data_IF_110188636230
#
_entry.id   IF_110188636230
#
_cell.length_a   1.000
_cell.length_b   1.000
_cell.length_c   1.000
_cell.angle_alpha   90.00
_cell.angle_beta   90.00
_cell.angle_gamma   90.00
#
_symmetry.space_group_name_H-M   'P 1'
#
loop_
_entity.id
_entity.type
_entity.pdbx_description
1 polymer ?
#
# COMPACT_ATOMS: atom_id res chain seq x y z
N UNK A 1 -22.02 -4.06 14.49
CA UNK A 1 -21.54 -3.22 13.43
C UNK A 1 -20.61 -3.44 12.55
N UNK A 2 -20.67 -2.59 11.48
CA UNK A 2 -19.50 -2.60 10.36
C UNK A 2 -18.60 -1.23 10.66
N UNK A 3 -17.87 -1.36 9.48
CA UNK A 3 -16.34 -0.32 9.77
C UNK A 3 -15.12 -0.80 10.38
N UNK A 4 -15.16 -1.51 10.73
CA UNK A 4 -13.56 -1.81 12.03
C UNK A 4 -13.58 -3.62 10.95
N UNK A 5 -12.40 -3.46 10.96
CA UNK A 5 -12.21 -5.14 9.78
C UNK A 5 -11.63 -5.95 10.87
N UNK A 6 -10.96 -5.26 11.78
CA UNK A 6 -10.77 -6.55 12.90
C UNK A 6 -12.31 -6.71 13.87
N UNK A 7 -12.76 -7.90 13.82
CA UNK A 7 -13.32 -8.58 15.07
C UNK A 7 -13.11 -7.77 16.28
N UNK A 8 -13.88 -7.35 17.15
CA UNK A 8 -14.18 -6.47 18.39
C UNK A 8 -14.89 -6.69 19.24
N UNK A 9 -15.11 -6.20 20.36
CA UNK A 9 -16.64 -5.51 21.33
C UNK A 9 -16.23 -4.24 21.48
N UNK A 10 -17.22 -3.48 21.64
CA UNK A 10 -17.36 -1.99 21.56
C UNK A 10 -18.64 -1.56 23.07
N UNK A 11 -17.20 -1.73 24.10
CA UNK A 11 -17.99 -1.40 25.46
C UNK A 11 -18.43 -2.36 26.05
N UNK A 12 -19.37 -2.84 25.58
CA UNK A 12 -20.23 -4.24 25.54
C UNK A 12 -20.57 -5.74 24.92
N UNK A 13 -20.87 -6.88 25.70
CA UNK A 13 -20.38 -8.05 24.79
C UNK A 13 -21.57 -8.05 23.86
N UNK A 14 -22.86 -7.59 23.72
CA UNK A 14 -23.67 -7.52 22.68
C UNK A 14 -23.77 -6.63 21.45
N UNK A 15 -22.58 -5.79 22.03
CA UNK A 15 -21.89 -4.48 20.91
C UNK A 15 -21.28 -4.43 20.47
N UNK A 16 -21.30 -5.57 19.33
CA UNK A 16 -19.81 -6.02 18.61
C UNK A 16 -19.42 -5.68 17.04
N UNK A 17 -18.20 -5.19 16.58
CA UNK A 17 -17.63 -5.15 14.90
C UNK A 17 -17.41 -6.75 14.76
N UNK A 18 -18.12 -7.08 13.39
CA UNK A 18 -17.89 -8.61 13.47
C UNK A 18 -16.70 -8.59 12.22
N UNK A 19 -16.20 -7.44 11.95
CA UNK A 19 -14.86 -7.51 11.09
C UNK A 19 -15.13 -7.64 9.77
N UNK A 20 -13.90 -7.81 8.94
CA UNK A 20 -13.96 -8.16 7.87
C UNK A 20 -14.00 -10.29 7.65
N UNK A 21 -14.62 -10.48 6.51
CA UNK A 21 -14.52 -12.32 6.90
C UNK A 21 -12.96 -13.07 5.74
N UNK A 22 -11.87 -11.22 5.56
CA UNK A 22 -10.81 -12.05 5.41
C UNK A 22 -10.14 -10.83 5.34
N UNK A 23 -8.52 -10.66 5.23
CA UNK A 23 -7.47 -9.78 5.18
C UNK A 23 -7.85 -8.74 4.37
N UNK A 24 -7.72 -7.67 4.52
CA UNK A 24 -7.94 -6.54 3.28
C UNK A 24 -6.73 -5.73 3.19
N UNK A 25 -5.64 -5.97 4.20
CA UNK A 25 -4.42 -5.15 4.09
C UNK A 25 -3.22 -6.42 5.07
N UNK A 26 -2.34 -5.52 4.82
CA UNK A 26 -0.81 -6.27 5.43
C UNK A 26 -0.75 -6.01 6.67
N UNK A 27 -1.73 -4.81 7.50
CA UNK A 27 -1.91 -4.54 8.87
C UNK A 27 -2.82 -5.30 9.59
N UNK A 28 -3.41 -6.51 8.79
CA UNK A 28 -4.39 -7.26 9.73
C UNK A 28 -3.96 -8.88 9.23
N UNK A 29 -2.72 -9.00 8.86
CA UNK A 29 -1.87 -10.60 8.78
C UNK A 29 -2.10 -10.79 9.98
N UNK A 30 -2.06 -10.92 10.70
CA UNK A 30 -2.26 -11.63 12.29
C UNK A 30 -3.65 -11.64 13.03
N UNK A 31 -4.56 -10.97 12.18
CA UNK A 31 -5.87 -10.92 12.82
C UNK A 31 -6.44 -12.35 12.63
N UNK A 32 -7.09 -12.85 13.37
CA UNK A 32 -8.14 -13.94 13.68
C UNK A 32 -9.62 -13.59 12.97
N UNK A 33 -9.60 -13.68 11.97
CA UNK A 33 -11.39 -13.73 11.05
C UNK A 33 -12.14 -14.35 11.52
N UNK A 34 -13.45 -14.01 11.50
CA UNK A 34 -14.55 -15.08 12.46
C UNK A 34 -15.87 -14.35 12.21
N UNK A 35 -17.15 -15.25 11.90
CA UNK A 35 -18.12 -15.14 12.09
C UNK A 35 -18.99 -14.83 13.07
N UNK A 36 -19.88 -14.09 13.32
CA UNK A 36 -20.61 -14.57 14.90
C UNK A 36 -22.08 -15.11 14.61
N UNK A 37 -22.42 -16.24 14.91
CA UNK A 37 -23.68 -16.71 15.02
C UNK A 37 -24.39 -16.52 16.03
N UNK A 38 -25.68 -16.06 16.00
CA UNK A 38 -26.34 -15.31 17.39
C UNK A 38 -27.74 -16.30 16.47
N UNK A 39 -28.23 -17.08 17.80
CA UNK A 39 -29.54 -17.68 17.94
C UNK A 39 -30.50 -16.52 18.64
N UNK A 40 -31.50 -16.97 18.43
CA UNK A 40 -33.05 -15.86 19.18
C UNK A 40 -33.75 -16.93 19.50
N UNK A 41 -34.59 -16.42 20.39
CA UNK A 41 -36.15 -17.36 20.68
C UNK A 41 -36.94 -16.60 20.76
N UNK A 42 -37.90 -16.42 21.45
CA UNK A 42 -39.38 -15.47 22.37
C UNK A 42 -38.92 -14.58 23.31
N UNK A 43 -38.04 -14.70 24.34
CA UNK A 43 -37.17 -14.40 24.96
C UNK A 43 -35.82 -13.66 25.07
N UNK A 44 -35.15 -13.60 23.75
CA UNK A 44 -34.40 -12.70 23.21
C UNK A 44 -33.21 -13.92 22.63
N UNK A 45 -31.85 -13.22 22.60
CA UNK A 45 -30.92 -14.01 22.20
C UNK A 45 -30.26 -15.55 23.06
N UNK A 46 -30.20 -16.75 22.54
CA UNK A 46 -29.99 -17.64 23.18
C UNK A 46 -28.81 -18.33 23.01
N UNK A 47 -28.32 -17.76 21.71
CA UNK A 47 -26.73 -18.17 21.91
C UNK A 47 -25.96 -17.25 21.19
N UNK A 48 -24.82 -16.80 21.15
CA UNK A 48 -23.80 -16.15 20.96
C UNK A 48 -22.60 -16.42 20.65
N UNK A 49 -21.94 -17.09 19.41
CA UNK A 49 -20.76 -17.56 19.78
C UNK A 49 -19.58 -17.14 18.41
N UNK A 50 -18.45 -16.49 18.74
CA UNK A 50 -17.43 -16.69 17.36
C UNK A 50 -17.17 -18.25 16.58
N UNK A 51 -17.46 -18.07 15.31
CA UNK A 51 -16.94 -19.31 14.74
C UNK A 51 -15.86 -18.84 13.55
N UNK A 52 -14.60 -19.57 13.83
CA UNK A 52 -13.21 -18.75 13.07
C UNK A 52 -13.27 -19.23 11.47
N UNK A 53 -12.91 -17.97 10.73
CA UNK A 53 -12.35 -18.05 9.60
C UNK A 53 -11.38 -18.96 8.72
N UNK A 54 -11.55 -19.87 7.92
CA UNK A 54 -9.71 -20.06 7.93
C UNK A 54 -9.37 -19.62 7.08
N UNK A 55 -8.03 -19.32 7.05
CA UNK A 55 -6.95 -18.40 6.36
C UNK A 55 -6.77 -19.26 4.91
N UNK A 56 -7.11 -19.05 3.79
CA UNK A 56 -7.16 -20.02 2.82
C UNK A 56 -5.76 -19.09 2.32
N UNK A 57 -5.85 -17.99 1.75
CA UNK A 57 -3.91 -17.23 1.69
C UNK A 57 -3.84 -16.46 3.16
N UNK A 58 -2.52 -17.06 3.25
CA UNK A 58 -1.50 -15.91 4.20
C UNK A 58 -1.35 -14.76 3.43
N UNK A 59 -1.67 -13.52 4.41
CA UNK A 59 -1.08 -12.47 3.92
C UNK A 59 0.36 -12.76 5.42
N UNK A 60 1.69 -12.08 4.75
CA UNK A 60 2.49 -11.73 5.59
C UNK A 60 3.67 -10.21 5.17
N UNK A 61 4.18 -10.07 6.13
CA UNK A 61 4.52 -8.59 6.22
C UNK A 61 6.63 -9.05 6.33
N UNK A 62 7.26 -8.46 5.60
CA UNK A 62 9.30 -8.99 5.91
C UNK A 62 9.44 -7.23 5.94
N UNK A 63 9.80 -7.13 7.16
CA UNK A 63 10.49 -5.61 7.21
C UNK A 63 12.12 -6.32 7.49
N UNK A 64 12.99 -5.21 6.89
CA UNK A 64 14.24 -5.41 6.44
C UNK A 64 14.80 -4.58 5.95
N UNK A 65 16.31 -4.53 5.92
CA UNK A 65 17.03 -3.17 5.55
C UNK A 65 17.72 -3.83 4.30
N UNK A 66 18.56 -2.65 3.63
CA UNK A 66 19.11 -3.21 2.35
C UNK A 66 20.39 -4.38 2.31
N UNK A 67 21.08 -4.31 3.52
CA UNK A 67 22.09 -4.83 3.85
C UNK A 67 21.51 -6.52 3.99
N UNK A 68 20.08 -6.75 4.68
CA UNK A 68 19.78 -8.20 5.02
C UNK A 68 18.38 -8.15 4.34
N UNK A 69 18.49 -7.56 2.96
CA UNK A 69 17.32 -8.06 1.95
C UNK A 69 17.34 -9.19 1.36
N UNK A 70 18.26 -9.82 1.08
CA UNK A 70 18.51 -11.44 0.20
C UNK A 70 18.21 -12.43 1.48
N UNK A 71 18.58 -12.11 2.58
CA UNK A 71 19.15 -12.86 3.68
C UNK A 71 17.33 -13.26 4.58
N UNK A 72 16.75 -12.00 4.87
CA UNK A 72 15.30 -12.21 5.02
C UNK A 72 14.19 -12.76 4.75
N UNK A 73 14.40 -12.43 3.03
CA UNK A 73 13.35 -13.07 2.14
C UNK A 73 14.13 -14.72 1.93
N UNK A 74 15.35 -14.82 1.80
CA UNK A 74 15.72 -16.70 2.01
C UNK A 74 15.37 -17.17 3.06
N UNK A 75 14.73 -16.22 4.27
CA UNK A 75 14.57 -17.57 5.59
C UNK A 75 13.05 -17.24 6.07
N UNK A 76 12.46 -16.25 5.19
CA UNK A 76 11.28 -16.36 5.07
C UNK A 76 10.59 -17.65 4.64
N UNK A 77 9.52 -18.57 5.54
CA UNK A 77 8.67 -19.55 5.01
C UNK A 77 7.47 -19.44 5.34
N UNK A 78 6.66 -19.10 4.36
CA UNK A 78 5.11 -19.20 4.59
C UNK A 78 4.50 -20.37 5.59
N UNK A 79 3.34 -20.37 6.12
CA UNK A 79 2.68 -21.98 6.72
C UNK A 79 2.14 -21.95 5.45
N UNK A 80 2.15 -23.77 5.46
CA UNK A 80 1.53 -24.64 4.37
C UNK A 80 -0.06 -24.01 4.42
N UNK A 81 -0.23 -24.14 3.07
CA UNK A 81 -1.93 -23.32 2.98
C UNK A 81 -2.06 -24.33 1.47
N UNK A 82 -3.44 -23.79 1.49
CA UNK A 82 -4.00 -24.30 -0.12
C UNK A 82 -3.42 -23.59 -1.04
N UNK A 83 -3.04 -22.11 -0.78
CA UNK A 83 -1.89 -20.57 -1.90
C UNK A 83 -1.12 -20.20 -1.17
N UNK A 84 -0.42 -20.16 -1.97
CA UNK A 84 0.58 -18.89 -2.23
C UNK A 84 0.81 -17.76 -1.17
N UNK A 85 1.45 -17.80 -0.11
CA UNK A 85 1.18 -16.45 0.59
C UNK A 85 1.69 -15.47 -0.15
N UNK A 86 1.27 -14.12 -0.02
CA UNK A 86 1.27 -12.89 -0.33
C UNK A 86 2.09 -11.93 0.78
N UNK A 87 2.88 -11.72 0.00
CA UNK A 87 4.17 -10.27 1.11
C UNK A 87 4.40 -9.14 0.78
N UNK A 88 4.51 -8.61 1.59
CA UNK A 88 4.82 -6.85 1.61
C UNK A 88 6.25 -7.53 2.31
N UNK A 89 7.13 -6.70 1.50
CA UNK A 89 8.34 -6.10 1.80
C UNK A 89 9.04 -4.98 2.34
N UNK A 90 8.57 -4.50 3.62
CA UNK A 90 9.06 -3.37 4.22
C UNK A 90 10.63 -2.97 4.09
N UNK A 91 11.49 -1.94 3.80
CA UNK A 91 12.81 -1.36 3.51
C UNK A 91 13.25 -0.88 4.12
N UNK A 92 13.64 -0.81 5.03
CA UNK A 92 14.09 0.65 6.20
C UNK A 92 15.03 1.21 5.43
N UNK A 93 14.80 2.33 5.00
CA UNK A 93 16.31 3.05 4.90
C UNK A 93 16.74 2.46 3.65
N UNK A 94 15.86 2.82 2.24
CA UNK A 94 16.56 1.90 0.93
C UNK A 94 17.08 2.62 0.41
N UNK A 95 18.34 2.11 -0.34
CA UNK A 95 19.04 2.73 -1.64
C UNK A 95 18.70 2.79 -2.86
N UNK A 96 18.66 4.34 -3.00
CA UNK A 96 18.15 5.55 -4.27
C UNK A 96 18.91 4.63 -5.38
N UNK A 97 17.89 4.40 -6.70
CA UNK A 97 17.87 4.03 -7.64
C UNK A 97 18.01 2.19 -8.43
N UNK A 98 17.28 1.81 -7.49
CA UNK A 98 16.96 -0.10 -7.72
C UNK A 98 15.80 -0.05 -7.27
N UNK A 99 15.32 -0.88 -8.62
CA UNK A 99 13.97 -1.40 -8.35
C UNK A 99 13.68 -2.76 -7.07
N UNK A 100 13.41 -2.33 -5.83
CA UNK A 100 13.30 -3.04 -5.13
C UNK A 100 12.16 -4.08 -5.29
N UNK A 101 11.60 -3.68 -6.06
CA UNK A 101 9.86 -4.58 -6.47
C UNK A 101 10.57 -5.99 -7.21
N UNK A 102 10.85 -5.38 -8.14
CA UNK A 102 11.73 -6.31 -9.35
C UNK A 102 12.65 -7.62 -8.32
N UNK A 103 13.12 -6.51 -7.86
CA UNK A 103 14.41 -7.41 -6.73
C UNK A 103 13.46 -8.57 -5.91
N UNK A 104 12.95 -8.13 -5.52
CA UNK A 104 12.17 -8.67 -4.70
C UNK A 104 11.78 -10.09 -5.43
N UNK A 105 10.40 -10.05 -6.30
CA UNK A 105 9.56 -10.68 -7.52
C UNK A 105 11.27 -12.03 -7.73
N UNK A 106 12.29 -11.51 -8.19
CA UNK A 106 13.24 -12.45 -8.60
C UNK A 106 13.82 -13.48 -7.60
N UNK A 107 14.17 -12.78 -6.43
CA UNK A 107 14.09 -13.85 -5.39
C UNK A 107 13.42 -14.18 -4.64
N UNK A 108 12.11 -13.84 -4.71
CA UNK A 108 10.62 -15.02 -4.61
C UNK A 108 10.64 -16.26 -5.50
N UNK A 109 11.21 -16.14 -6.48
CA UNK A 109 10.83 -16.56 -8.10
C UNK A 109 10.63 -17.98 -7.61
N UNK A 110 10.37 -19.66 -7.88
CA UNK A 110 10.25 -20.67 -7.59
C UNK A 110 10.02 -20.89 -6.01
N UNK A 111 9.42 -19.76 -4.89
CA UNK A 111 8.86 -20.26 -3.77
C UNK A 111 7.73 -20.14 -3.24
N UNK A 112 7.21 -20.60 -2.05
CA UNK A 112 5.82 -21.07 -1.75
C UNK A 112 5.16 -19.33 -1.40
N UNK A 113 5.60 -18.48 -2.08
CA UNK A 113 5.08 -17.22 -1.39
C UNK A 113 5.72 -16.13 -2.53
N UNK A 114 4.63 -15.18 -2.99
CA UNK A 114 4.78 -14.33 -3.84
C UNK A 114 5.01 -12.80 -3.31
N UNK A 115 5.88 -11.80 -3.64
CA UNK A 115 5.82 -10.33 -3.27
C UNK A 115 4.91 -9.90 -3.87
N UNK A 116 4.08 -9.01 -3.16
CA UNK A 116 2.96 -8.55 -4.28
C UNK A 116 3.20 -6.96 -4.28
N UNK A 117 4.19 -6.60 -3.28
CA UNK A 117 4.41 -5.04 -2.47
C UNK A 117 5.58 -4.93 -1.94
N UNK A 118 6.10 -3.94 -2.22
CA UNK A 118 7.75 -3.12 -1.97
C UNK A 118 6.99 -1.69 -0.92
N UNK A 119 7.41 -1.55 0.11
CA UNK A 119 7.31 -0.23 0.56
C UNK A 119 8.84 0.38 1.19
N UNK A 120 9.02 1.72 0.32
CA UNK A 120 10.34 2.50 1.03
C UNK A 120 9.72 2.81 2.59
N UNK A 121 10.42 2.42 4.03
CA UNK A 121 10.20 3.59 5.30
C UNK A 121 11.64 4.07 5.33
N UNK A 122 11.02 5.35 5.38
CA UNK A 122 12.25 6.33 5.62
C UNK A 122 12.15 6.38 7.19
N UNK A 123 13.58 5.99 8.31
CA UNK A 123 13.57 6.47 9.22
C UNK A 123 13.73 8.22 9.52
N UNK A 124 12.72 8.95 10.00
CA UNK A 124 12.98 10.32 10.26
C UNK A 124 13.70 10.78 11.63
N UNK A 125 15.21 11.05 11.18
CA UNK A 125 15.56 11.82 12.50
C UNK A 125 14.89 12.50 12.95
N UNK A 126 14.43 12.35 14.45
CA UNK A 126 13.60 13.72 15.29
C UNK A 126 14.28 14.97 15.45
N UNK A 127 13.99 15.32 14.25
CA UNK A 127 14.00 17.04 14.18
C UNK A 127 12.80 17.03 14.76
N UNK A 128 12.37 18.06 16.33
CA UNK A 128 10.95 18.14 16.48
C UNK A 128 9.78 18.61 15.60
N UNK A 129 8.69 18.54 16.18
CA UNK A 129 7.39 19.19 15.77
C UNK A 129 6.82 18.18 14.42
N UNK A 130 5.75 18.07 13.94
CA UNK A 130 4.58 17.71 14.94
C UNK A 130 3.92 16.81 14.41
N UNK A 131 2.98 16.17 15.82
CA UNK A 131 2.02 15.15 15.80
C UNK A 131 0.64 15.78 15.16
N UNK A 132 0.78 15.12 13.93
CA UNK A 132 -0.02 15.33 13.25
C UNK A 132 -0.04 13.90 11.89
N UNK A 133 -0.67 12.60 11.76
CA UNK A 133 -0.99 11.62 11.32
C UNK A 133 -1.18 12.09 10.14
N UNK A 134 0.20 12.18 9.25
CA UNK A 134 -0.44 11.77 7.46
C UNK A 134 0.36 10.44 6.88
N UNK A 135 -0.58 9.53 6.75
CA UNK A 135 0.32 8.11 6.11
C UNK A 135 0.80 9.12 5.03
N UNK A 136 2.49 7.94 5.19
CA UNK A 136 3.49 8.24 3.68
C UNK A 136 2.52 7.92 2.42
N UNK A 137 1.64 6.59 2.41
CA UNK A 137 0.70 6.44 1.39
C UNK A 137 0.31 7.53 0.43
N UNK A 138 -0.75 8.20 1.63
CA UNK A 138 -1.49 9.46 0.99
C UNK A 138 -0.65 10.46 0.45
N UNK A 139 0.47 10.70 1.29
CA UNK A 139 1.84 12.22 0.48
C UNK A 139 2.39 11.49 -1.03
N UNK A 140 2.27 9.92 -1.31
CA UNK A 140 3.04 9.16 -1.98
C UNK A 140 1.84 9.49 -3.37
N UNK A 141 0.60 9.23 -2.94
CA UNK A 141 -0.36 9.26 -3.88
C UNK A 141 -0.52 10.78 -4.42
N UNK A 142 -0.61 12.10 -3.73
CA UNK A 142 -0.64 13.46 -3.92
C UNK A 142 0.36 13.59 -4.85
N UNK A 143 1.77 13.46 -4.27
CA UNK A 143 2.99 14.06 -5.13
C UNK A 143 2.92 13.29 -6.87
N UNK A 144 2.62 11.97 -6.52
CA UNK A 144 2.13 11.61 -8.10
C UNK A 144 1.46 11.96 -8.80
N UNK A 145 0.41 12.30 -8.34
CA UNK A 145 -0.53 13.01 -8.87
C UNK A 145 -0.53 14.58 -9.32
N UNK A 146 0.84 14.78 -9.29
CA UNK A 146 1.13 16.22 -9.50
C UNK A 146 2.63 16.09 -9.96
N UNK A 147 2.35 15.28 -11.83
CA UNK A 147 4.22 15.96 -12.81
C UNK A 147 5.02 16.85 -12.65
N UNK A 148 4.53 18.61 -11.89
CA UNK A 148 5.18 19.38 -11.54
C UNK A 148 6.16 19.10 -10.59
N UNK A 149 5.58 18.58 -9.50
CA UNK A 149 6.20 18.29 -8.27
C UNK A 149 7.37 16.91 -8.44
N UNK A 150 6.86 16.50 -8.80
CA UNK A 150 7.79 15.13 -9.34
C UNK A 150 9.09 16.13 -9.83
N UNK A 151 9.10 16.54 -11.29
CA UNK A 151 9.81 16.79 -11.78
C UNK A 151 10.85 17.57 -11.10
N UNK A 152 10.20 18.52 -10.05
CA UNK A 152 10.82 19.29 -9.35
C UNK A 152 12.01 18.91 -8.49
N UNK A 153 11.33 17.89 -7.67
CA UNK A 153 12.02 17.04 -6.96
C UNK A 153 12.98 16.34 -7.23
N UNK A 154 12.80 15.97 -8.52
CA UNK A 154 13.52 15.05 -9.50
C UNK A 154 15.12 16.12 -10.00
N UNK A 155 15.16 16.96 -10.32
CA UNK A 155 15.91 18.30 -10.82
C UNK A 155 16.32 18.87 -9.72
N UNK A 156 15.87 18.90 -8.31
CA UNK A 156 17.35 19.41 -7.46
C UNK A 156 18.07 18.09 -6.94
N UNK A 157 17.47 17.48 -7.26
CA UNK A 157 18.60 16.09 -6.68
C UNK A 157 19.68 15.46 -7.82
N UNK A 158 19.74 15.82 -9.23
CA UNK A 158 20.55 16.01 -10.15
C UNK A 158 21.77 16.46 -9.75
N UNK A 159 22.60 15.81 -9.29
CA UNK A 159 24.26 16.69 -9.68
C UNK A 159 24.55 17.12 -10.97
N UNK A 160 25.58 17.74 -10.78
CA UNK A 160 25.99 18.17 -12.17
C UNK A 160 25.37 18.81 -13.26
N UNK A 161 24.00 19.56 -12.84
CA UNK A 161 23.34 20.93 -13.49
C UNK A 161 23.45 21.94 -13.08
N UNK A 162 23.99 22.80 -14.57
CA UNK A 162 24.24 24.45 -13.94
C UNK A 162 22.90 25.05 -13.77
N UNK A 163 23.06 26.01 -12.88
CA UNK A 163 21.37 26.58 -12.77
C UNK A 163 20.41 27.26 -14.29
N UNK A 164 21.64 27.25 -15.57
CA UNK A 164 20.81 27.50 -16.97
C UNK A 164 20.58 26.69 -17.03
N UNK A 165 20.49 25.38 -17.17
CA UNK A 165 20.18 24.30 -17.28
C UNK A 165 19.35 23.84 -16.72
N UNK A 166 19.03 24.01 -15.66
CA UNK A 166 17.81 23.80 -14.63
C UNK A 166 16.51 24.69 -15.18
N UNK A 167 16.63 26.05 -15.66
CA UNK A 167 15.94 26.67 -16.28
C UNK A 167 15.32 26.47 -17.57
N UNK A 168 16.17 25.48 -18.52
CA UNK A 168 15.58 25.18 -19.09
C UNK A 168 15.26 24.11 -19.53
N UNK A 169 15.52 23.28 -18.94
CA UNK A 169 14.19 22.20 -18.38
C UNK A 169 13.03 22.31 -18.00
N UNK A 170 12.97 23.26 -17.13
CA UNK A 170 11.46 23.91 -16.33
C UNK A 170 10.70 24.29 -17.68
N UNK A 171 11.16 25.27 -18.08
CA UNK A 171 10.38 25.84 -19.39
C UNK A 171 10.11 24.79 -20.43
N UNK A 172 11.12 23.67 -21.13
CA UNK A 172 10.64 22.72 -22.18
C UNK A 172 9.63 21.60 -21.08
N UNK A 173 9.88 21.55 -19.61
CA UNK A 173 8.96 20.70 -18.83
C UNK A 173 7.65 21.39 -18.93
N UNK A 174 7.09 22.85 -18.90
CA UNK A 174 5.97 23.51 -18.73
C UNK A 174 5.52 23.73 -20.32
N UNK A 175 6.08 23.61 -21.13
CA UNK A 175 6.18 23.06 -23.06
C UNK A 175 4.79 22.46 -23.02
N UNK A 176 5.73 20.82 -22.33
CA UNK A 176 4.94 19.41 -22.56
C UNK A 176 3.79 19.29 -21.75
N UNK A 177 4.02 19.67 -20.77
CA UNK A 177 2.73 20.07 -19.84
C UNK A 177 1.12 20.47 -20.51
N UNK A 178 1.75 22.03 -21.47
CA UNK A 178 1.04 22.52 -21.74
C UNK A 178 0.40 21.45 -23.42
N UNK A 179 1.11 21.02 -24.08
CA UNK A 179 1.00 20.49 -25.01
C UNK A 179 0.27 19.10 -25.24
N UNK A 180 0.48 18.48 -23.76
CA UNK A 180 -0.64 17.16 -22.89
C UNK A 180 -1.73 17.48 -22.95
N UNK A 181 -2.07 18.57 -22.17
CA UNK A 181 -3.89 19.00 -21.81
C UNK A 181 -4.05 19.70 -23.07
N UNK A 182 -3.74 20.04 -23.79
CA UNK A 182 -4.33 20.82 -25.03
C UNK A 182 -4.40 19.63 -26.14
N UNK A 183 -3.80 18.33 -25.98
CA UNK A 183 -4.25 17.12 -26.95
C UNK A 183 -4.67 16.27 -26.01
N UNK A 184 -5.27 16.04 -25.04
CA UNK A 184 -6.03 15.67 -23.78
C UNK A 184 -7.52 16.34 -24.16
N UNK A 185 -7.26 17.96 -24.70
CA UNK A 185 -8.87 18.26 -24.54
C UNK A 185 -9.06 18.04 -26.30
N UNK A 186 -8.42 18.21 -27.41
CA UNK A 186 -8.72 17.81 -28.37
C UNK A 186 -9.50 16.26 -28.17
N UNK A 187 -8.60 15.59 -27.69
CA UNK A 187 -9.21 13.82 -27.52
C UNK A 187 -10.57 13.60 -27.05
N UNK A 188 -10.41 14.52 -25.71
CA UNK A 188 -11.88 14.51 -25.24
C UNK A 188 -12.96 15.33 -26.06
N UNK A 189 -12.53 16.42 -26.48
CA UNK A 189 -13.76 17.18 -27.65
C UNK A 189 -14.74 16.75 -28.43
N UNK A 190 -13.83 15.20 -28.90
CA UNK A 190 -13.99 14.33 -29.97
C UNK A 190 -15.35 12.97 -29.68
N UNK A 191 -15.38 13.09 -28.08
CA UNK A 191 -16.55 12.18 -27.77
C UNK A 191 -17.57 12.41 -27.52
N UNK A 192 -18.28 14.03 -27.95
CA UNK A 192 -19.12 14.47 -27.45
C UNK A 192 -19.90 15.11 -28.90
N UNK A 193 -19.85 14.91 -29.95
CA UNK A 193 -19.82 14.98 -30.98
C UNK A 193 -21.16 14.33 -32.12
N UNK A 194 -20.93 13.23 -31.69
CA UNK A 194 -21.84 11.90 -32.56
C UNK A 194 -23.49 11.99 -32.31
N UNK A 195 -23.87 12.82 -33.41
CA UNK A 195 -25.47 13.50 -32.60
C UNK A 195 -25.94 12.50 -33.97
N UNK A 196 -27.77 12.32 -34.28
CA UNK A 196 -28.57 12.79 -33.87
C UNK A 196 -29.32 12.58 -32.41
#
# INVERSE_FOLDING_TARGET
MGHLHRPQKAGFEHIRYSGSPIALSFSEASDSKEVRLIDFDAQGVTLQQSLPIPAFRQLAQITTRPDKFSEDLARFTPNPGALSAWVEVVVEDPVTGENLFELAQKQAAGRNFEVVRVVAKRSRELTGATLGEADPVNNLDEILSNPRQVFEMRLEREPGLQDEDKKALRLAFTELCEIQAHKAAELGGARMGGRP
#
